data_IF_196285780652
#
_entry.id   IF_196285780652
#
_cell.length_a   1.000
_cell.length_b   1.000
_cell.length_c   1.000
_cell.angle_alpha   90.00
_cell.angle_beta   90.00
_cell.angle_gamma   90.00
#
_symmetry.space_group_name_H-M   'P 1'
#
loop_
_entity.id
_entity.type
_entity.pdbx_description
1 polymer ?
#
# COMPACT_ATOMS: atom_id res chain seq x y z
N UNK A 1 -42.59 58.23 -62.65
CA UNK A 1 -41.39 57.31 -62.38
C UNK A 1 -41.16 56.82 -61.19
N UNK A 2 -41.21 58.19 -60.39
CA UNK A 2 -40.38 57.88 -58.57
C UNK A 2 -40.83 57.44 -57.51
N UNK A 3 -42.69 57.16 -57.84
CA UNK A 3 -43.41 56.46 -56.87
C UNK A 3 -42.89 55.04 -56.52
N UNK A 4 -42.69 54.13 -57.67
CA UNK A 4 -42.60 52.43 -57.73
C UNK A 4 -40.59 52.71 -57.46
N UNK A 5 -40.34 53.50 -57.35
CA UNK A 5 -38.78 53.02 -56.35
C UNK A 5 -38.66 53.71 -55.29
N UNK A 6 -39.80 54.30 -54.37
CA UNK A 6 -39.98 54.68 -53.33
C UNK A 6 -40.76 53.43 -52.61
N UNK A 7 -41.60 52.85 -52.85
CA UNK A 7 -42.36 51.81 -52.82
C UNK A 7 -41.56 50.37 -52.65
N UNK A 8 -40.72 50.28 -54.21
CA UNK A 8 -39.90 49.20 -52.98
C UNK A 8 -38.69 49.61 -52.38
N UNK A 9 -38.07 50.79 -52.11
CA UNK A 9 -37.46 50.84 -50.98
C UNK A 9 -38.18 50.28 -49.87
N UNK A 10 -39.26 50.83 -49.84
CA UNK A 10 -40.33 50.80 -48.33
C UNK A 10 -40.68 49.41 -48.14
N UNK A 11 -40.49 48.11 -49.44
CA UNK A 11 -40.74 46.90 -49.57
C UNK A 11 -39.29 46.60 -48.83
N UNK A 12 -38.43 47.18 -49.13
CA UNK A 12 -37.23 46.29 -49.01
C UNK A 12 -36.76 46.21 -47.02
N UNK A 13 -37.33 47.75 -46.70
CA UNK A 13 -36.79 48.27 -45.27
C UNK A 13 -37.80 47.17 -44.70
N UNK A 14 -39.41 47.23 -44.84
CA UNK A 14 -40.02 46.32 -44.49
C UNK A 14 -39.63 44.73 -44.18
N UNK A 15 -39.25 44.29 -45.18
CA UNK A 15 -38.71 42.82 -44.81
C UNK A 15 -37.74 42.72 -44.00
N UNK A 16 -36.55 43.58 -44.64
CA UNK A 16 -35.40 44.09 -43.50
C UNK A 16 -36.22 43.66 -41.91
N UNK A 17 -37.33 44.82 -41.53
CA UNK A 17 -37.69 44.83 -40.11
C UNK A 17 -38.57 43.47 -40.31
N UNK A 18 -39.03 42.94 -40.99
CA UNK A 18 -39.85 41.16 -40.83
C UNK A 18 -38.59 40.29 -40.18
N UNK A 19 -37.40 40.56 -41.24
CA UNK A 19 -36.26 39.44 -40.51
C UNK A 19 -35.58 40.18 -39.60
N UNK A 20 -35.27 41.05 -39.13
CA UNK A 20 -34.31 41.44 -38.35
C UNK A 20 -35.93 41.05 -36.79
N UNK A 21 -36.92 41.22 -37.00
CA UNK A 21 -38.08 40.81 -35.65
C UNK A 21 -38.04 39.06 -35.44
N UNK A 22 -38.18 38.27 -36.84
CA UNK A 22 -37.63 36.94 -36.55
C UNK A 22 -36.04 36.76 -36.00
N UNK A 23 -35.06 37.24 -36.32
CA UNK A 23 -33.56 36.87 -35.70
C UNK A 23 -33.93 37.28 -34.23
N UNK A 24 -34.30 38.50 -33.67
CA UNK A 24 -33.86 39.21 -32.64
C UNK A 24 -35.38 37.59 -31.38
N UNK A 25 -36.30 37.36 -32.34
CA UNK A 25 -37.18 36.39 -31.17
C UNK A 25 -36.56 35.44 -30.99
N UNK A 26 -35.67 34.54 -32.23
CA UNK A 26 -34.41 33.18 -32.33
C UNK A 26 -34.20 33.78 -31.23
N UNK A 27 -32.85 34.45 -31.19
CA UNK A 27 -32.10 34.90 -30.49
C UNK A 27 -32.17 34.88 -28.92
N UNK A 28 -33.41 35.52 -28.51
CA UNK A 28 -34.37 35.17 -27.40
C UNK A 28 -34.59 33.73 -26.75
N UNK A 29 -35.15 32.94 -27.83
CA UNK A 29 -35.06 31.80 -27.64
C UNK A 29 -34.57 30.72 -27.01
N UNK A 30 -33.09 31.22 -28.18
CA UNK A 30 -31.76 30.23 -27.66
C UNK A 30 -31.22 30.81 -26.90
N UNK A 31 -31.01 32.47 -26.08
CA UNK A 31 -30.89 32.70 -24.67
C UNK A 31 -31.80 31.55 -23.92
N UNK A 32 -33.00 31.72 -23.70
CA UNK A 32 -33.82 30.98 -22.55
C UNK A 32 -33.34 29.46 -22.57
N UNK A 33 -33.43 28.75 -23.63
CA UNK A 33 -32.93 27.37 -23.39
C UNK A 33 -30.83 27.27 -22.93
N UNK A 34 -30.34 27.95 -23.31
CA UNK A 34 -29.14 28.29 -22.51
C UNK A 34 -29.09 28.49 -21.19
N UNK A 35 -30.06 29.16 -20.34
CA UNK A 35 -30.56 29.57 -19.65
C UNK A 35 -30.80 28.08 -18.67
N UNK A 36 -31.75 27.64 -19.14
CA UNK A 36 -32.31 26.33 -18.93
C UNK A 36 -31.15 25.32 -18.80
N UNK A 37 -30.44 25.17 -19.76
CA UNK A 37 -29.35 24.64 -19.83
C UNK A 37 -28.50 24.33 -18.40
N UNK A 38 -28.22 25.64 -18.83
CA UNK A 38 -27.23 26.23 -17.42
C UNK A 38 -27.90 25.36 -16.04
N UNK A 39 -28.99 26.34 -15.72
CA UNK A 39 -29.92 25.36 -14.65
C UNK A 39 -29.62 24.07 -14.93
N UNK A 40 -30.50 23.24 -15.21
CA UNK A 40 -30.19 22.16 -15.63
C UNK A 40 -28.30 21.25 -15.24
N UNK A 41 -27.43 21.97 -16.11
CA UNK A 41 -26.30 21.80 -15.53
C UNK A 41 -25.28 21.61 -14.05
N UNK A 42 -26.25 22.86 -13.61
CA UNK A 42 -26.27 23.21 -12.16
C UNK A 42 -26.97 22.34 -10.99
N UNK A 43 -27.77 21.84 -11.12
CA UNK A 43 -28.60 20.84 -10.47
C UNK A 43 -27.91 19.31 -10.94
N UNK A 44 -27.57 18.94 -11.80
CA UNK A 44 -26.39 17.77 -11.79
C UNK A 44 -25.22 17.78 -11.27
N UNK A 45 -24.41 18.67 -11.37
CA UNK A 45 -23.42 19.13 -10.47
C UNK A 45 -23.64 19.03 -8.83
N UNK A 46 -24.67 19.51 -8.78
CA UNK A 46 -25.20 19.55 -7.34
C UNK A 46 -25.80 18.03 -6.65
N UNK A 47 -26.42 17.36 -7.29
CA UNK A 47 -27.18 16.20 -7.23
C UNK A 47 -25.94 15.40 -7.15
N UNK A 48 -24.54 15.16 -8.40
CA UNK A 48 -23.62 14.54 -7.90
C UNK A 48 -22.44 14.55 -6.72
N UNK A 49 -22.32 15.95 -6.42
CA UNK A 49 -21.94 16.08 -5.09
C UNK A 49 -22.37 15.29 -4.07
N UNK A 50 -23.74 15.90 -3.50
CA UNK A 50 -24.64 15.30 -2.30
C UNK A 50 -24.56 13.51 -2.54
N UNK A 51 -24.60 12.80 -4.15
CA UNK A 51 -24.31 11.62 -3.98
C UNK A 51 -23.25 10.72 -3.38
N UNK A 52 -22.01 12.14 -3.81
CA UNK A 52 -20.30 11.32 -3.26
C UNK A 52 -20.91 11.45 -2.11
N UNK A 53 -21.18 12.37 -1.24
CA UNK A 53 -20.69 12.75 0.29
C UNK A 53 -22.11 12.00 0.82
N UNK A 54 -23.14 11.29 0.43
CA UNK A 54 -23.79 10.17 0.95
C UNK A 54 -23.00 8.68 1.02
N UNK A 55 -22.86 8.58 -0.07
CA UNK A 55 -21.30 7.26 -0.47
C UNK A 55 -20.56 7.26 0.66
N UNK A 56 -19.99 8.49 1.06
CA UNK A 56 -19.20 8.72 2.05
C UNK A 56 -19.36 8.56 3.13
N UNK A 57 -20.73 9.10 4.10
CA UNK A 57 -21.53 9.23 5.15
C UNK A 57 -21.85 7.52 5.26
N UNK A 58 -22.77 7.07 4.19
CA UNK A 58 -22.89 5.34 4.52
C UNK A 58 -21.60 4.57 4.42
N UNK A 59 -20.62 5.12 3.94
CA UNK A 59 -18.97 4.45 4.35
C UNK A 59 -18.49 4.26 5.63
N UNK A 60 -18.38 5.85 6.49
CA UNK A 60 -18.52 5.79 7.75
C UNK A 60 -19.22 5.47 8.65
N UNK A 61 -20.56 5.28 8.38
CA UNK A 61 -21.80 4.86 9.10
C UNK A 61 -21.09 2.77 9.37
N UNK A 62 -20.73 2.66 8.51
CA UNK A 62 -20.48 1.10 8.28
C UNK A 62 -19.88 0.77 8.92
N UNK A 63 -18.45 1.52 9.22
CA UNK A 63 -17.55 1.26 10.15
C UNK A 63 -17.83 1.61 11.92
N UNK A 64 -18.37 2.51 12.12
CA UNK A 64 -18.88 2.30 13.00
C UNK A 64 -19.87 1.53 13.10
N UNK A 65 -20.78 0.88 12.89
CA UNK A 65 -21.69 -0.04 13.26
C UNK A 65 -20.53 -1.21 13.23
N UNK A 66 -19.38 -1.37 12.56
CA UNK A 66 -18.29 -2.38 13.11
C UNK A 66 -17.48 -2.10 14.01
N UNK A 67 -17.14 -1.35 14.59
CA UNK A 67 -17.02 -0.85 15.87
C UNK A 67 -17.51 -1.36 17.20
N UNK A 68 -19.06 -0.49 16.81
CA UNK A 68 -20.09 -1.14 17.69
C UNK A 68 -20.26 -2.55 18.01
N UNK A 69 -20.22 -3.44 16.85
CA UNK A 69 -20.42 -4.93 17.55
C UNK A 69 -19.00 -5.47 17.72
N UNK A 70 -17.75 -5.14 17.42
CA UNK A 70 -16.84 -5.36 18.13
C UNK A 70 -16.49 -5.10 19.61
N UNK A 71 -16.95 -4.03 19.75
CA UNK A 71 -16.63 -3.74 21.03
C UNK A 71 -18.17 -4.28 22.09
N UNK A 72 -19.15 -4.78 21.73
CA UNK A 72 -20.29 -5.02 22.13
C UNK A 72 -19.86 -6.82 22.24
N UNK A 73 -19.11 -7.07 20.91
CA UNK A 73 -18.52 -8.77 21.41
C UNK A 73 -17.45 -8.41 22.14
N UNK A 74 -16.67 -8.04 22.81
CA UNK A 74 -16.01 -7.73 23.72
C UNK A 74 -16.53 -7.78 25.11
N UNK A 75 -17.38 -7.18 25.16
CA UNK A 75 -18.33 -6.68 26.48
C UNK A 75 -18.76 -7.94 26.75
N UNK A 76 -19.33 -9.24 25.74
CA UNK A 76 -20.19 -10.01 25.96
C UNK A 76 -18.98 -11.26 26.40
N UNK A 77 -17.81 -11.15 25.87
CA UNK A 77 -16.95 -12.10 26.00
C UNK A 77 -16.26 -11.84 27.74
N UNK A 78 -16.24 -10.67 27.86
CA UNK A 78 -15.67 -10.69 29.29
C UNK A 78 -16.94 -10.56 30.40
N UNK A 79 -17.96 -10.61 30.06
CA UNK A 79 -19.28 -11.12 30.93
C UNK A 79 -19.28 -12.70 30.85
N UNK A 80 -18.84 -12.96 29.76
CA UNK A 80 -18.98 -14.90 30.00
C UNK A 80 -17.64 -14.97 30.87
N UNK A 81 -16.64 -14.57 30.50
CA UNK A 81 -15.51 -15.06 31.07
C UNK A 81 -15.86 -14.45 32.99
N UNK A 82 -16.46 -13.17 33.36
CA UNK A 82 -16.92 -12.99 34.44
C UNK A 82 -17.66 -14.23 35.13
N UNK A 83 -18.58 -14.73 34.53
CA UNK A 83 -19.71 -15.58 35.41
C UNK A 83 -19.71 -16.22 35.09
N UNK A 84 -18.49 -17.34 34.19
CA UNK A 84 -18.03 -18.50 33.96
C UNK A 84 -16.70 -18.63 35.16
N UNK A 85 -15.76 -17.43 35.23
CA UNK A 85 -14.60 -17.32 36.34
C UNK A 85 -15.22 -17.20 37.77
N UNK A 86 -15.60 -18.39 38.14
CA UNK A 86 -15.65 -18.92 39.77
C UNK A 86 -14.02 -19.04 39.59
N UNK A 87 -12.99 -17.83 40.33
CA UNK A 87 -11.83 -18.24 40.11
C UNK A 87 -11.16 -19.77 41.31
N UNK A 88 -11.65 -20.52 41.68
CA UNK A 88 -11.13 -21.39 42.71
C UNK A 88 -10.83 -22.79 41.72
N UNK A 89 -11.46 -23.17 40.65
CA UNK A 89 -11.31 -24.33 39.91
C UNK A 89 -10.05 -24.03 38.79
N UNK A 90 -9.61 -23.15 37.88
CA UNK A 90 -8.67 -23.22 37.39
C UNK A 90 -7.96 -21.64 37.53
N UNK A 91 -6.15 -21.92 37.52
CA UNK A 91 -5.56 -21.02 37.85
C UNK A 91 -5.44 -20.15 36.29
N UNK A 92 -5.60 -20.70 35.42
CA UNK A 92 -5.94 -19.72 33.95
C UNK A 92 -6.65 -18.29 33.82
N UNK A 93 -8.08 -18.40 34.44
CA UNK A 93 -8.61 -17.34 35.10
C UNK A 93 -8.15 -16.59 35.91
N UNK A 94 -7.42 -16.51 37.12
CA UNK A 94 -6.91 -15.95 38.13
C UNK A 94 -5.63 -14.81 37.02
N UNK A 95 -5.73 -14.48 36.21
CA UNK A 95 -4.72 -13.55 35.65
C UNK A 95 -5.34 -12.54 35.01
N UNK A 96 -6.79 -12.17 35.06
CA UNK A 96 -7.14 -10.56 34.55
C UNK A 96 -7.59 -10.23 35.87
N UNK A 97 -7.20 -10.26 37.07
CA UNK A 97 -6.94 -9.33 38.02
C UNK A 97 -6.75 -7.88 37.72
N UNK A 98 -6.25 -7.63 36.89
CA UNK A 98 -5.86 -5.97 36.40
C UNK A 98 -5.45 -5.25 37.86
N UNK A 99 -4.54 -4.96 38.42
CA UNK A 99 -4.12 -3.74 39.66
C UNK A 99 -4.20 -2.73 38.63
N UNK A 100 -4.99 -1.62 39.63
CA UNK A 100 -5.23 -0.33 39.25
C UNK A 100 -4.35 0.42 38.46
N UNK A 101 -2.73 -0.16 39.24
CA UNK A 101 -1.41 0.29 38.91
C UNK A 101 -0.84 -0.16 38.14
N UNK A 102 -1.06 -1.02 37.38
CA UNK A 102 -0.43 -1.43 35.81
C UNK A 102 -0.53 -0.22 34.91
N UNK A 103 0.14 0.34 35.01
CA UNK A 103 0.79 1.38 33.97
C UNK A 103 0.74 0.44 33.34
N UNK A 104 -0.40 0.55 31.47
CA UNK A 104 0.40 0.21 30.37
C UNK A 104 1.40 0.64 29.72
N UNK A 105 2.61 0.63 29.62
CA UNK A 105 3.82 0.99 29.25
C UNK A 105 3.38 0.67 27.70
N UNK A 106 2.78 1.77 27.17
CA UNK A 106 2.87 1.94 25.98
C UNK A 106 4.35 1.66 24.88
N UNK A 107 5.11 0.35 24.94
CA UNK A 107 6.16 0.57 24.16
C UNK A 107 6.03 0.97 22.55
N UNK A 108 6.59 1.79 22.16
CA UNK A 108 6.91 2.66 20.69
C UNK A 108 7.27 1.08 19.71
N UNK A 109 7.05 0.52 19.28
CA UNK A 109 7.00 -1.16 18.73
C UNK A 109 7.47 -0.54 17.16
N UNK A 110 8.50 -1.20 16.51
CA UNK A 110 8.42 -1.11 14.88
C UNK A 110 7.60 -1.79 14.08
N UNK A 111 6.93 -1.09 13.22
CA UNK A 111 6.15 -1.26 11.87
C UNK A 111 6.29 -2.86 11.43
N UNK A 112 7.49 -3.17 11.65
CA UNK A 112 7.87 -4.37 11.10
C UNK A 112 7.46 -5.69 12.43
N UNK A 113 7.91 -5.30 13.71
CA UNK A 113 7.86 -5.93 15.10
C UNK A 113 6.15 -6.40 15.49
N UNK A 114 5.47 -5.00 14.99
CA UNK A 114 3.80 -5.21 14.61
C UNK A 114 3.44 -6.20 13.82
N UNK A 115 4.03 -6.08 12.46
CA UNK A 115 3.28 -7.17 11.09
C UNK A 115 3.70 -8.32 11.91
N UNK A 116 5.26 -8.65 12.28
CA UNK A 116 5.72 -9.86 12.48
C UNK A 116 4.58 -10.89 13.18
N UNK A 117 4.40 -10.27 15.35
CA UNK A 117 2.95 -10.23 15.67
C UNK A 117 2.24 -11.09 15.18
N UNK A 118 1.71 -9.72 14.32
CA UNK A 118 0.15 -10.04 13.88
C UNK A 118 0.03 -11.14 12.90
N UNK A 119 1.20 -11.38 12.18
CA UNK A 119 1.36 -12.82 11.05
C UNK A 119 1.38 -13.78 12.05
N UNK A 120 2.12 -13.74 13.40
CA UNK A 120 2.09 -15.01 14.13
C UNK A 120 0.25 -15.22 14.99
N UNK A 121 -0.08 -14.03 15.23
CA UNK A 121 -1.63 -13.83 16.22
C UNK A 121 -2.23 -14.73 15.04
N UNK A 122 -2.22 -13.87 13.78
CA UNK A 122 -3.75 -14.62 12.26
C UNK A 122 -3.67 -15.99 12.48
N UNK A 123 -2.22 -17.03 12.98
CA UNK A 123 -2.69 -18.39 12.60
C UNK A 123 -3.18 -18.85 13.85
N UNK A 124 -3.30 -18.57 14.71
CA UNK A 124 -3.98 -18.68 16.71
C UNK A 124 -5.63 -17.87 16.72
N UNK A 125 -5.35 -17.28 15.90
CA UNK A 125 -6.42 -16.42 16.02
C UNK A 125 -7.12 -16.00 14.13
N UNK A 126 -7.53 -16.77 13.42
CA UNK A 126 -8.07 -16.38 12.00
C UNK A 126 -9.30 -15.00 11.74
N UNK A 127 -9.49 -14.48 13.22
CA UNK A 127 -10.07 -13.31 12.94
C UNK A 127 -9.31 -12.04 13.13
N UNK A 128 -7.66 -12.39 13.46
CA UNK A 128 -7.17 -11.06 13.65
C UNK A 128 -5.98 -11.21 12.18
N UNK A 129 -6.46 -12.49 11.17
CA UNK A 129 -5.32 -12.49 9.98
C UNK A 129 -6.04 -11.36 9.16
N UNK A 130 -4.68 -11.15 8.54
CA UNK A 130 -4.61 -9.91 7.44
C UNK A 130 -3.66 -10.24 6.83
N UNK A 131 -4.28 -10.22 5.00
CA UNK A 131 -3.61 -10.56 4.18
C UNK A 131 -2.54 -8.74 3.91
N UNK A 132 -3.65 -7.71 4.34
CA UNK A 132 -2.23 -7.15 3.75
C UNK A 132 -0.95 -6.77 4.60
N UNK A 133 -1.47 -7.24 5.84
CA UNK A 133 -0.43 -6.96 7.00
C UNK A 133 0.89 -8.47 6.67
N UNK A 134 0.14 -9.43 6.29
CA UNK A 134 1.30 -10.58 6.18
C UNK A 134 1.97 -9.92 4.43
N UNK A 135 1.38 -9.37 4.10
CA UNK A 135 2.14 -8.83 2.66
C UNK A 135 3.44 -8.36 2.61
N UNK A 136 2.97 -6.84 3.92
CA UNK A 136 4.08 -6.09 4.64
C UNK A 136 5.21 -6.44 4.72
N UNK A 137 4.63 -7.28 5.69
CA UNK A 137 5.47 -8.35 6.62
C UNK A 137 6.17 -8.77 5.76
N UNK A 138 6.15 -10.02 4.84
CA UNK A 138 6.96 -10.24 3.80
C UNK A 138 7.92 -9.22 2.94
N UNK A 139 7.22 -8.34 2.38
CA UNK A 139 8.07 -7.09 1.69
C UNK A 139 8.94 -6.33 2.85
N UNK A 140 9.07 -6.00 4.05
CA UNK A 140 9.75 -5.43 4.85
C UNK A 140 11.22 -6.61 4.75
N UNK A 141 10.52 -7.78 5.03
CA UNK A 141 12.07 -8.73 5.28
C UNK A 141 12.56 -9.11 4.09
N UNK A 142 11.81 -9.16 2.44
CA UNK A 142 12.75 -8.65 1.28
C UNK A 142 13.80 -7.81 1.30
N UNK A 143 13.13 -6.72 1.56
CA UNK A 143 14.03 -4.73 1.43
C UNK A 143 15.25 -5.48 2.74
N UNK A 144 14.87 -5.94 3.45
CA UNK A 144 16.32 -6.08 4.42
C UNK A 144 17.47 -7.13 3.64
N UNK A 145 16.86 -8.14 3.45
CA UNK A 145 17.46 -8.97 1.96
C UNK A 145 18.14 -8.48 1.22
N UNK A 146 17.45 -7.49 0.52
CA UNK A 146 17.77 -6.96 -0.92
C UNK A 146 18.89 -5.37 -0.13
N UNK A 147 19.02 -5.22 0.59
CA UNK A 147 19.89 -4.44 1.39
C UNK A 147 21.24 -4.99 1.70
N UNK A 148 21.30 -6.40 2.17
CA UNK A 148 22.25 -7.20 2.34
C UNK A 148 22.94 -7.65 0.92
N UNK A 149 22.64 -7.75 -0.38
CA UNK A 149 23.43 -7.87 -1.43
C UNK A 149 22.74 -9.37 -1.86
N UNK A 150 21.65 -9.90 -0.92
CA UNK A 150 21.63 -11.77 -0.90
C UNK A 150 19.62 -11.76 -1.85
N UNK A 151 19.69 -12.49 -2.28
CA UNK A 151 18.32 -12.51 -3.12
C UNK A 151 17.20 -12.50 -2.02
N UNK A 152 16.22 -11.69 -2.03
CA UNK A 152 15.09 -11.51 -1.50
C UNK A 152 14.34 -13.31 -1.49
N UNK A 153 14.11 -13.45 -0.26
CA UNK A 153 12.82 -14.54 -0.01
C UNK A 153 12.16 -15.25 -1.54
N UNK A 154 11.41 -14.11 -1.45
CA UNK A 154 10.08 -14.00 -2.98
C UNK A 154 10.54 -15.05 -3.62
N UNK A 155 12.05 -14.39 -4.33
CA UNK A 155 12.67 -14.64 -5.52
C UNK A 155 13.14 -15.95 -5.13
N UNK A 156 13.24 -16.96 -4.20
CA UNK A 156 14.06 -18.04 -3.96
C UNK A 156 13.35 -19.11 -4.26
N UNK A 157 14.15 -20.27 -5.05
CA UNK A 157 13.54 -21.35 -5.61
C UNK A 157 12.67 -22.01 -3.77
N UNK A 158 11.26 -22.64 -4.05
CA UNK A 158 10.47 -23.30 -3.02
C UNK A 158 9.20 -23.00 -3.22
N UNK A 159 8.31 -23.87 -2.16
CA UNK A 159 7.18 -23.93 -2.35
C UNK A 159 6.73 -22.57 -1.31
N UNK A 160 5.01 -22.18 -1.46
CA UNK A 160 5.07 -20.72 -0.89
C UNK A 160 4.96 -21.17 0.71
N UNK A 161 4.54 -22.43 0.80
CA UNK A 161 4.69 -22.79 2.76
C UNK A 161 6.08 -22.80 2.80
N UNK A 162 6.79 -23.24 2.53
CA UNK A 162 8.50 -23.43 2.96
C UNK A 162 9.09 -21.71 2.50
N UNK A 163 8.16 -21.04 1.94
CA UNK A 163 9.15 -19.32 2.16
C UNK A 163 8.55 -18.88 3.07
N UNK A 164 6.96 -19.35 3.51
CA UNK A 164 6.44 -18.39 4.87
C UNK A 164 6.78 -19.28 5.93
N UNK A 165 7.43 -20.04 5.78
CA UNK A 165 8.40 -20.48 7.03
C UNK A 165 9.88 -19.81 7.18
N UNK A 166 10.17 -19.67 5.94
CA UNK A 166 11.44 -18.91 6.06
C UNK A 166 11.62 -17.44 6.51
N UNK A 167 10.55 -16.95 5.93
CA UNK A 167 9.95 -15.41 6.34
C UNK A 167 9.65 -15.38 7.71
N UNK A 168 9.53 -16.34 8.60
CA UNK A 168 9.02 -16.18 9.97
C UNK A 168 10.03 -16.57 10.77
N UNK A 169 10.85 -17.72 10.35
CA UNK A 169 12.27 -18.30 11.44
C UNK A 169 13.42 -17.23 10.93
N UNK A 170 13.45 -16.08 10.02
CA UNK A 170 14.45 -14.82 10.25
C UNK A 170 13.84 -13.90 10.60
N UNK A 171 12.50 -13.72 10.58
CA UNK A 171 12.08 -12.49 11.57
C UNK A 171 12.02 -13.30 13.09
N UNK A 172 12.02 -13.94 13.52
CA UNK A 172 12.09 -13.93 14.88
C UNK A 172 13.41 -14.27 15.03
N UNK A 173 14.72 -14.78 14.40
CA UNK A 173 15.62 -14.56 14.72
C UNK A 173 16.19 -12.96 15.14
N UNK A 174 16.07 -12.02 13.98
CA UNK A 174 16.13 -10.78 14.01
C UNK A 174 15.10 -9.90 15.49
N UNK A 175 14.09 -10.66 15.84
CA UNK A 175 13.10 -10.26 16.86
C UNK A 175 14.01 -10.74 18.36
N UNK A 176 14.85 -11.38 18.35
CA UNK A 176 15.14 -12.22 19.44
C UNK A 176 17.32 -11.10 19.51
N UNK A 177 17.51 -10.93 18.25
CA UNK A 177 18.99 -10.39 18.45
C UNK A 177 18.80 -9.48 18.46
N UNK A 178 18.24 -8.61 18.31
CA UNK A 178 18.48 -7.07 18.23
C UNK A 178 17.02 -5.99 18.95
N UNK A 179 17.32 -4.82 18.95
CA UNK A 179 16.66 -3.70 20.01
C UNK A 179 15.76 -3.19 18.99
N UNK A 180 14.54 -2.54 19.25
CA UNK A 180 13.42 -1.94 18.62
C UNK A 180 14.41 -0.77 17.53
N UNK A 181 15.20 -0.07 18.41
CA UNK A 181 16.30 0.95 17.35
C UNK A 181 17.03 0.35 16.26
N UNK A 182 17.21 -1.02 16.48
CA UNK A 182 17.83 -1.41 15.64
C UNK A 182 17.28 -2.11 14.56
N UNK A 183 16.36 -2.68 14.91
CA UNK A 183 15.13 -2.65 13.62
C UNK A 183 14.75 -1.82 13.07
N UNK A 184 14.49 -0.99 13.31
CA UNK A 184 14.16 0.42 12.68
C UNK A 184 15.64 0.85 11.72
N UNK A 185 16.95 0.71 12.29
CA UNK A 185 17.72 1.14 11.06
C UNK A 185 18.15 0.02 10.35
N UNK A 186 17.37 -1.10 10.45
CA UNK A 186 17.49 -1.94 9.38
C UNK A 186 16.65 -2.27 8.33
N UNK A 187 15.41 -1.52 9.05
CA UNK A 187 14.53 -1.68 7.76
C UNK A 187 14.25 0.05 7.08
N UNK A 188 14.93 1.24 7.59
CA UNK A 188 14.95 2.12 7.01
C UNK A 188 16.44 1.99 5.69
N UNK A 189 17.61 0.82 5.99
CA UNK A 189 18.53 0.73 5.20
C UNK A 189 19.53 1.57 6.07
N UNK A 190 19.50 2.05 6.74
CA UNK A 190 20.45 2.89 7.64
C UNK A 190 21.75 1.95 8.10
N UNK A 191 21.03 0.95 8.08
CA UNK A 191 22.59 -0.34 8.87
C UNK A 191 21.91 -1.99 8.02
N UNK A 192 22.41 -2.33 8.27
CA UNK A 192 22.95 -3.70 7.32
C UNK A 192 22.73 -4.66 8.15
N UNK A 193 22.40 -5.92 8.00
CA UNK A 193 22.90 -7.19 8.92
C UNK A 193 24.49 -7.89 8.87
N UNK A 194 24.66 -7.45 7.96
CA UNK A 194 26.49 -7.19 7.45
C UNK A 194 27.20 -6.81 8.72
N UNK A 195 26.62 -5.86 9.32
CA UNK A 195 27.29 -5.17 10.31
C UNK A 195 26.84 -5.43 11.49
N UNK A 196 26.00 -6.14 11.67
CA UNK A 196 25.41 -6.76 12.83
C UNK A 196 25.85 -8.49 12.84
N UNK A 197 27.02 -8.90 11.89
CA UNK A 197 27.82 -9.87 12.09
C UNK A 197 27.11 -11.89 11.92
N UNK A 198 25.59 -11.39 11.82
CA UNK A 198 24.47 -11.91 12.12
C UNK A 198 23.78 -12.63 10.46
N UNK A 199 25.47 -12.43 9.54
CA UNK A 199 25.15 -12.91 7.72
C UNK A 199 25.41 -14.82 7.90
N UNK A 200 26.23 -15.18 8.78
CA UNK A 200 26.03 -16.90 8.94
C UNK A 200 25.10 -17.26 9.48
N UNK A 201 24.65 -17.05 10.69
CA UNK A 201 23.01 -17.60 11.19
C UNK A 201 22.37 -17.59 10.14
N UNK A 202 22.08 -16.15 9.53
CA UNK A 202 20.73 -16.23 8.35
C UNK A 202 21.12 -17.01 6.66
N UNK A 203 22.34 -17.01 6.68
CA UNK A 203 22.66 -18.12 5.18
C UNK A 203 22.25 -19.24 5.73
N UNK A 204 22.57 -20.08 7.15
CA UNK A 204 22.22 -21.37 7.61
C UNK A 204 20.88 -21.91 7.86
N UNK A 205 20.05 -20.89 8.40
CA UNK A 205 18.96 -20.88 8.13
C UNK A 205 18.23 -21.27 6.95
N UNK A 206 18.29 -19.97 5.88
CA UNK A 206 18.00 -20.06 4.62
C UNK A 206 18.40 -21.28 4.24
N UNK A 207 19.55 -21.94 4.02
CA UNK A 207 20.36 -23.18 3.31
C UNK A 207 19.59 -24.73 4.32
N UNK A 208 19.04 -23.95 5.26
CA UNK A 208 17.76 -25.52 5.83
C UNK A 208 16.27 -25.30 5.37
N UNK A 209 15.92 -23.91 5.60
CA UNK A 209 15.08 -24.00 4.46
C UNK A 209 14.69 -24.36 3.39
N UNK A 210 15.33 -23.81 2.41
CA UNK A 210 15.36 -23.07 0.89
C UNK A 210 16.23 -23.44 0.11
N UNK A 211 17.51 -23.63 0.23
CA UNK A 211 18.42 -23.99 -0.13
C UNK A 211 19.88 -22.93 -0.06
N UNK A 212 21.00 -23.28 -0.52
CA UNK A 212 22.12 -22.09 -0.66
C UNK A 212 21.48 -20.40 -1.18
N UNK A 213 21.42 -19.50 -0.62
CA UNK A 213 21.26 -18.57 -1.48
C UNK A 213 21.86 -17.87 -2.22
N UNK A 214 21.75 -17.55 -3.45
CA UNK A 214 22.15 -16.73 -4.92
C UNK A 214 22.97 -15.31 -3.76
N UNK A 215 23.91 -15.12 -3.66
CA UNK A 215 24.80 -13.78 -3.97
C UNK A 215 24.19 -13.32 -4.93
N UNK A 216 23.86 -11.96 -5.31
CA UNK A 216 23.26 -11.38 -6.20
C UNK A 216 24.73 -10.49 -6.35
N UNK A 217 25.58 -11.02 -7.41
CA UNK A 217 26.86 -10.02 -8.14
C UNK A 217 26.58 -9.03 -7.80
N UNK A 218 27.27 -8.09 -6.88
CA UNK A 218 27.21 -6.82 -7.17
C UNK A 218 27.95 -6.46 -8.75
N UNK A 219 27.09 -6.10 -9.49
CA UNK A 219 27.64 -5.41 -10.59
C UNK A 219 28.46 -4.14 -10.31
N UNK A 220 29.78 -4.53 -10.44
CA UNK A 220 31.23 -3.61 -10.00
C UNK A 220 30.33 -2.15 -10.56
N UNK A 221 30.72 -1.63 -9.14
CA UNK A 221 29.97 -0.09 -8.88
C UNK A 221 30.52 0.12 -10.85
N UNK A 222 29.22 0.89 -10.93
CA UNK A 222 29.68 2.05 -12.55
C UNK A 222 30.33 2.77 -12.36
N UNK A 223 31.52 2.55 -12.39
CA UNK A 223 32.62 4.12 -12.43
C UNK A 223 32.05 5.24 -12.13
N UNK A 224 31.79 6.26 -11.69
CA UNK A 224 31.58 7.44 -12.04
C UNK A 224 31.58 8.13 -13.17
N UNK A 225 30.76 8.49 -13.81
CA UNK A 225 30.73 8.85 -14.96
C UNK A 225 31.16 10.11 -15.45
N UNK A 226 32.42 9.45 -16.07
CA UNK A 226 33.85 9.68 -16.26
C UNK A 226 34.05 9.01 -17.93
N UNK A 227 33.41 9.69 -18.80
CA UNK A 227 34.16 9.26 -20.27
C UNK A 227 35.21 9.26 -20.19
N UNK A 228 36.17 8.24 -19.68
CA UNK A 228 37.78 7.83 -20.27
C UNK A 228 37.62 7.85 -21.70
N UNK A 229 38.37 7.91 -22.31
CA UNK A 229 38.33 7.85 -23.63
C UNK A 229 39.53 6.99 -24.25
N UNK A 230 39.86 5.73 -23.49
CA UNK A 230 40.31 4.73 -23.59
C UNK A 230 40.09 3.62 -24.61
N UNK A 231 40.69 3.47 -25.46
CA UNK A 231 39.92 2.08 -26.52
C UNK A 231 40.85 0.91 -25.96
N UNK A 232 40.55 -0.30 -25.62
CA UNK A 232 40.66 -1.71 -25.55
C UNK A 232 42.03 -1.71 -26.23
N UNK A 233 42.92 -2.02 -25.95
CA UNK A 233 44.04 -2.91 -27.37
C UNK A 233 43.51 -4.25 -27.24
N UNK A 234 43.32 -4.81 -28.20
CA UNK A 234 42.58 -6.79 -28.77
C UNK A 234 44.31 -7.04 -27.89
N UNK A 235 43.79 -8.12 -26.75
CA UNK A 235 44.61 -9.21 -26.20
C UNK A 235 44.37 -9.73 -27.27
N UNK A 236 45.79 -10.44 -27.50
CA UNK A 236 46.00 -11.79 -28.47
C UNK A 236 45.64 -12.92 -27.91
N UNK A 237 44.78 -14.07 -28.39
CA UNK A 237 44.69 -15.45 -27.63
C UNK A 237 46.29 -16.21 -28.24
N UNK A 238 46.52 -16.83 -27.07
CA UNK A 238 47.71 -17.69 -27.27
C UNK A 238 47.23 -18.83 -27.01
N UNK A 239 46.58 -19.73 -28.11
CA UNK A 239 46.39 -20.97 -27.66
C UNK A 239 47.81 -22.16 -27.43
N UNK A 240 46.87 -22.56 -25.75
CA UNK A 240 47.57 -23.81 -25.23
C UNK A 240 47.26 -24.96 -25.81
N UNK A 241 48.60 -25.38 -26.67
CA UNK A 241 48.42 -27.10 -27.57
C UNK A 241 48.33 -28.25 -26.63
N UNK A 242 47.32 -29.09 -26.47
CA UNK A 242 47.39 -30.36 -25.81
C UNK A 242 48.78 -31.15 -26.27
N UNK A 243 49.97 -32.19 -25.16
CA UNK A 243 50.26 -32.84 -25.29
C UNK A 243 50.00 -33.88 -24.48
N UNK A 244 49.23 -35.33 -25.41
CA UNK A 244 49.15 -36.70 -25.05
C UNK A 244 50.52 -37.13 -25.20
N UNK A 245 50.68 -38.05 -24.39
CA UNK A 245 52.05 -39.48 -23.74
C UNK A 245 51.66 -39.95 -22.62
#
# INVERSE_FOLDING_TARGET
MYGTLLNRRLAIRAERVVANDVKLSTTYQLQGVAEDLMEQARIDRDMEFLRQEELRLTSEVRLLDQAIWNTALLVEACTKIRTNGDATENPMNALIVHDPGSVNEFIETSDFAQAAYLTEFGKLYPIMRDDEVEASFRTAVDRMFWNMGVTPISFMPGDDDDKASAYRDVSWLILKQFQTPEIRALESGAMRLQDLNIQAEISDLMERALGPPIEIMTHRALPDGRLSSERPKKRRQTTVRVATA
#
